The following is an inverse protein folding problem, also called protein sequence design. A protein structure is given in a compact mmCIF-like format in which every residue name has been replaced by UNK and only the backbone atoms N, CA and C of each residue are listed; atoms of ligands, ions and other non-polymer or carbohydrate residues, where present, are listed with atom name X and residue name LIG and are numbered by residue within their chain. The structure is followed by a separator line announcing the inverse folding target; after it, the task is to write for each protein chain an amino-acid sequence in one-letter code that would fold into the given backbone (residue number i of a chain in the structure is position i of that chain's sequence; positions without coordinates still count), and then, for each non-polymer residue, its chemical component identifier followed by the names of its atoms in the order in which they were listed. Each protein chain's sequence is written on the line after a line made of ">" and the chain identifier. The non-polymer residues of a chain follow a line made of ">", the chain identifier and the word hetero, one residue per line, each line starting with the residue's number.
data_IF_288688057957
#
_entry.id   IF_288688057957
#
_cell.length_a   1.000
_cell.length_b   1.000
_cell.length_c   1.000
_cell.angle_alpha   90.00
_cell.angle_beta   90.00
_cell.angle_gamma   90.00
#
_symmetry.space_group_name_H-M   'P 1'
#
loop_
_entity.id
_entity.type
_entity.pdbx_description
1 polymer ?
#
# COMPACT_ATOMS: atom_id res chain seq x y z
N UNK A 1 8.80 -7.86 -10.58
CA UNK A 1 8.44 -7.80 -9.15
C UNK A 1 9.23 -7.04 -8.51
N UNK A 2 8.88 -5.83 -7.88
CA UNK A 2 9.26 -4.90 -6.81
C UNK A 2 8.81 -4.86 -5.47
N UNK A 3 9.64 -5.19 -4.27
CA UNK A 3 9.07 -5.40 -3.13
C UNK A 3 9.63 -4.25 -2.28
N UNK A 4 9.36 -3.64 -1.33
CA UNK A 4 9.70 -2.37 -0.71
C UNK A 4 8.93 -2.65 0.82
N UNK A 5 9.96 -2.10 2.15
CA UNK A 5 9.20 -2.26 3.14
C UNK A 5 9.61 -0.81 3.33
N UNK A 6 9.18 -0.51 3.68
CA UNK A 6 9.19 1.50 4.24
C UNK A 6 8.57 2.34 5.43
N UNK A 7 9.00 2.88 6.01
CA UNK A 7 8.08 3.57 6.90
C UNK A 7 7.88 5.07 6.26
N UNK A 8 6.64 5.27 6.25
CA UNK A 8 5.81 6.16 4.67
C UNK A 8 4.63 6.26 5.62
N UNK A 9 4.17 7.29 4.78
CA UNK A 9 2.04 7.98 4.85
C UNK A 9 1.91 7.51 3.60
N UNK A 10 0.41 7.03 3.37
CA UNK A 10 0.10 6.96 1.81
C UNK A 10 -1.63 8.12 1.79
N UNK A 11 -1.47 8.70 0.55
CA UNK A 11 -2.57 9.33 0.42
C UNK A 11 -2.76 8.79 -0.81
N UNK A 12 -4.09 7.87 -1.02
CA UNK A 12 -5.31 8.00 -2.04
C UNK A 12 -6.26 8.71 -2.42
N UNK A 13 -5.64 9.19 -3.76
CA UNK A 13 -6.96 10.07 -4.70
C UNK A 13 -7.15 9.17 -5.44
N UNK A 14 -8.51 8.92 -5.77
CA UNK A 14 -9.34 8.32 -7.15
C UNK A 14 -11.39 8.44 -6.64
N UNK A 15 -11.35 7.30 -6.56
CA UNK A 15 -13.03 6.98 -6.69
C UNK A 15 -13.43 7.61 -5.40
N UNK A 16 -12.73 7.22 -4.55
CA UNK A 16 -12.69 7.63 -3.28
C UNK A 16 -11.58 8.28 -2.37
N UNK A 17 -11.12 8.89 -1.54
CA UNK A 17 -10.44 9.86 -0.80
C UNK A 17 -10.04 8.91 0.52
N UNK A 18 -8.43 8.47 0.99
CA UNK A 18 -8.16 8.06 2.22
C UNK A 18 -6.58 8.60 2.24
N UNK A 19 -6.64 8.19 3.36
CA UNK A 19 -5.49 8.78 3.94
C UNK A 19 -4.69 8.16 5.35
N UNK A 20 -3.70 6.87 4.50
CA UNK A 20 -2.76 6.36 5.76
C UNK A 20 -1.88 7.03 6.76
N UNK A 21 -2.12 7.51 7.67
CA UNK A 21 -0.85 7.61 8.20
C UNK A 21 0.34 6.57 8.78
N UNK A 22 1.43 7.85 9.36
CA UNK A 22 2.83 7.19 9.11
C UNK A 22 2.66 5.69 9.88
N UNK A 23 3.31 4.63 9.13
CA UNK A 23 3.52 3.21 9.95
C UNK A 23 4.32 2.33 8.76
N UNK A 24 5.07 1.46 9.15
CA UNK A 24 6.06 0.62 8.39
C UNK A 24 4.69 -0.14 7.41
N UNK A 25 5.04 -0.15 6.17
CA UNK A 25 4.15 -1.00 5.16
C UNK A 25 5.32 -1.37 4.38
N UNK A 26 4.24 -2.74 3.64
CA UNK A 26 5.09 -3.64 2.29
C UNK A 26 4.26 -2.87 1.32
N UNK A 27 4.99 -2.78 0.30
CA UNK A 27 4.04 -2.05 -1.19
C UNK A 27 4.78 -2.92 -1.96
N UNK A 28 4.08 -3.43 -2.66
CA UNK A 28 4.11 -4.71 -4.07
C UNK A 28 4.03 -3.54 -5.17
N UNK A 29 4.95 -3.73 -6.21
CA UNK A 29 4.69 -3.53 -7.42
C UNK A 29 5.09 -4.40 -8.42
N UNK A 30 3.96 -5.22 -8.74
CA UNK A 30 3.49 -6.45 -9.69
C UNK A 30 4.15 -6.21 -11.40
N UNK A 31 4.25 -6.81 -12.38
CA UNK A 31 4.37 -6.82 -13.43
C UNK A 31 3.40 -6.15 -14.49
N UNK A 32 2.17 -6.59 -13.81
CA UNK A 32 0.59 -6.25 -14.85
C UNK A 32 0.59 -4.81 -14.72
N UNK A 33 1.21 -3.28 -13.61
CA UNK A 33 0.94 -2.65 -13.30
C UNK A 33 0.09 -2.10 -11.86
N UNK A 34 -0.04 -3.52 -11.30
CA UNK A 34 -0.36 -3.65 -9.89
C UNK A 34 0.41 -2.69 -8.53
N UNK A 35 -0.15 -2.06 -7.68
CA UNK A 35 0.65 -1.45 -6.88
C UNK A 35 -0.08 -1.52 -5.85
N UNK A 36 -0.03 -2.77 -4.91
CA UNK A 36 -0.46 -3.16 -3.24
C UNK A 36 0.19 -2.67 -2.22
N UNK A 37 -0.67 -1.88 -1.14
CA UNK A 37 0.00 -1.66 0.09
C UNK A 37 -0.43 -1.98 0.93
N UNK A 38 0.44 -2.51 1.96
CA UNK A 38 0.61 -3.77 3.47
C UNK A 38 0.46 -2.90 4.66
N UNK A 39 -0.06 -3.36 5.47
CA UNK A 39 -0.37 -3.25 6.99
C UNK A 39 1.31 -4.32 7.08
N UNK A 40 2.09 -3.93 8.37
CA UNK A 40 2.98 -4.67 8.39
C UNK A 40 2.04 -6.05 9.33
N UNK A 41 0.84 -6.03 10.24
CA UNK A 41 0.70 -7.18 10.50
C UNK A 41 -1.20 -6.82 10.44
N UNK A 42 -1.96 -8.24 10.44
CA UNK A 42 -3.38 -8.30 11.33
C UNK A 42 -4.20 -7.96 9.85
N UNK A 43 -3.73 -7.88 8.42
CA UNK A 43 -4.40 -7.47 7.40
C UNK A 43 -3.84 -8.50 6.53
N UNK A 44 -4.52 -9.80 5.63
CA UNK A 44 -4.63 -10.16 4.77
C UNK A 44 -4.45 -9.62 3.51
N UNK A 45 -5.65 -8.85 3.17
CA UNK A 45 -5.77 -8.05 2.43
C UNK A 45 -4.88 -6.75 2.44
N UNK A 46 -4.52 -5.85 1.27
CA UNK A 46 -4.01 -4.57 0.76
C UNK A 46 -4.94 -3.67 1.67
N UNK A 47 -4.49 -2.73 2.44
CA UNK A 47 -4.82 -1.43 2.76
C UNK A 47 -5.54 -0.71 1.23
N UNK A 48 -4.59 -0.51 0.39
CA UNK A 48 -4.98 0.18 -0.88
C UNK A 48 -4.42 -0.74 -1.72
N UNK A 49 -4.86 -0.88 -3.13
CA UNK A 49 -4.59 -1.08 -4.30
C UNK A 49 -4.73 -0.08 -5.35
N UNK A 50 -3.82 -0.06 -7.03
CA UNK A 50 -4.48 0.35 -7.47
C UNK A 50 -4.55 -0.70 -8.88
#
# INVERSE_FOLDING_TARGET
>A
MRVLVARCTVDYNGRLTAHLPEAVRLIMVKADGCVAVHADGGAYKPLNWM
#
